data_IF_758430568883
#
_entry.id   IF_758430568883
#
_cell.length_a   1.000
_cell.length_b   1.000
_cell.length_c   1.000
_cell.angle_alpha   90.00
_cell.angle_beta   90.00
_cell.angle_gamma   90.00
#
_symmetry.space_group_name_H-M   'P 1'
#
loop_
_entity.id
_entity.type
_entity.pdbx_description
1 polymer ?
#
# COMPACT_ATOMS: atom_id res chain seq x y z
N UNK A 1 -12.67 25.40 8.13
CA UNK A 1 -14.06 25.65 8.67
C UNK A 1 -13.88 23.71 8.44
N UNK A 2 -15.56 23.09 9.30
CA UNK A 2 -15.28 21.87 8.96
C UNK A 2 -16.62 21.65 8.20
N UNK A 3 -16.69 19.86 7.17
CA UNK A 3 -18.15 20.05 6.76
C UNK A 3 -17.92 18.26 7.21
N UNK A 4 -19.58 18.23 6.81
CA UNK A 4 -19.89 16.44 7.33
C UNK A 4 -19.54 16.22 5.67
N UNK A 5 -18.83 14.93 5.21
CA UNK A 5 -19.03 14.21 3.84
C UNK A 5 -19.48 12.90 3.91
N UNK A 6 -19.72 12.38 2.59
CA UNK A 6 -19.85 10.74 3.19
C UNK A 6 -19.38 10.28 1.69
N UNK A 7 -18.25 9.55 2.00
CA UNK A 7 -17.82 8.40 0.80
C UNK A 7 -18.48 7.64 0.29
N UNK A 8 -18.47 7.58 -1.31
CA UNK A 8 -18.62 6.71 -2.12
C UNK A 8 -17.74 5.72 -2.41
N UNK A 9 -16.75 5.56 -1.85
CA UNK A 9 -15.77 5.08 -1.80
C UNK A 9 -14.12 5.55 -1.07
N UNK A 10 -13.97 3.83 -0.40
CA UNK A 10 -12.81 4.42 0.70
C UNK A 10 -12.21 3.09 0.23
N UNK A 11 -10.72 3.93 -0.04
CA UNK A 11 -9.84 3.21 -0.69
C UNK A 11 -8.86 2.46 -0.06
N UNK A 12 -8.43 0.98 -0.28
CA UNK A 12 -7.08 0.40 0.43
C UNK A 12 -5.63 1.26 1.30
N UNK A 13 -5.64 2.13 0.65
CA UNK A 13 -4.27 2.49 1.06
C UNK A 13 -4.67 3.04 2.47
N UNK A 14 -6.01 3.49 2.30
CA UNK A 14 -6.68 3.95 3.47
C UNK A 14 -6.83 2.70 5.23
N UNK A 15 -6.91 2.00 4.67
CA UNK A 15 -7.47 0.60 5.53
C UNK A 15 -6.79 0.91 6.91
N UNK A 16 -5.42 1.16 7.42
CA UNK A 16 -5.58 1.06 9.01
C UNK A 16 -6.22 2.48 9.18
N UNK A 17 -6.60 3.68 8.57
CA UNK A 17 -7.55 4.85 9.48
C UNK A 17 -8.73 4.64 10.30
N UNK A 18 -9.42 3.05 9.49
CA UNK A 18 -10.52 2.47 10.07
C UNK A 18 -11.58 3.44 9.89
N UNK A 19 -11.57 3.98 8.54
CA UNK A 19 -12.61 5.43 8.33
C UNK A 19 -13.92 4.45 8.27
N UNK A 20 -14.92 5.54 8.38
CA UNK A 20 -16.78 5.50 8.90
C UNK A 20 -17.05 5.96 6.91
N UNK A 21 -18.25 5.81 6.47
CA UNK A 21 -18.55 6.02 5.28
C UNK A 21 -19.10 8.09 5.38
N UNK A 22 -19.20 8.36 6.66
CA UNK A 22 -19.96 9.51 7.01
C UNK A 22 -18.61 9.76 7.54
N UNK A 23 -17.53 10.87 7.22
CA UNK A 23 -16.86 11.51 7.91
C UNK A 23 -16.67 13.31 7.62
N UNK A 24 -16.06 13.66 8.59
CA UNK A 24 -15.54 15.16 8.72
C UNK A 24 -14.45 15.50 8.33
N UNK A 25 -14.36 16.46 7.18
CA UNK A 25 -13.45 17.01 6.56
C UNK A 25 -12.92 18.73 6.68
N UNK A 26 -11.91 18.79 7.03
CA UNK A 26 -11.66 20.16 7.46
C UNK A 26 -10.72 20.51 6.25
N UNK A 27 -10.44 21.73 6.11
CA UNK A 27 -10.07 22.87 4.97
C UNK A 27 -7.93 22.87 5.70
N UNK A 28 -7.36 22.57 6.99
CA UNK A 28 -6.11 22.41 6.75
C UNK A 28 -5.80 20.38 6.62
N UNK A 29 -4.81 20.87 5.48
CA UNK A 29 -4.49 20.11 5.07
C UNK A 29 -2.74 19.80 5.24
N UNK A 30 -2.49 18.40 5.69
CA UNK A 30 -0.63 18.32 5.90
C UNK A 30 -0.31 17.77 4.89
N UNK A 31 0.39 18.44 3.67
CA UNK A 31 0.93 17.89 1.95
C UNK A 31 1.82 16.90 2.38
N UNK A 32 1.90 16.24 3.48
CA UNK A 32 2.36 14.91 3.57
C UNK A 32 1.91 13.34 3.41
N UNK A 33 3.06 12.43 2.99
CA UNK A 33 2.73 10.94 2.48
C UNK A 33 2.40 10.81 3.94
N UNK A 34 1.01 10.24 3.59
CA UNK A 34 0.00 8.80 4.73
C UNK A 34 -1.00 10.02 5.02
N UNK A 35 -1.58 11.19 5.17
CA UNK A 35 -2.09 11.74 5.56
C UNK A 35 -3.34 11.45 4.53
N UNK A 36 -4.57 11.45 4.70
CA UNK A 36 -5.90 11.13 4.13
C UNK A 36 -6.82 12.56 3.59
N UNK A 37 -7.51 12.11 2.34
CA UNK A 37 -7.77 13.61 2.20
C UNK A 37 -9.36 12.99 1.08
N UNK A 38 -10.68 13.55 1.58
CA UNK A 38 -11.87 13.55 0.92
C UNK A 38 -11.71 13.94 -0.55
N UNK A 39 -11.66 13.89 -1.81
CA UNK A 39 -11.89 13.94 -2.77
C UNK A 39 -12.64 13.76 -4.06
N UNK A 40 -13.26 14.64 -5.05
CA UNK A 40 -13.98 13.92 -5.63
C UNK A 40 -13.75 13.84 -7.15
N UNK A 41 -14.21 12.63 -7.88
CA UNK A 41 -13.58 12.32 -8.99
C UNK A 41 -14.34 13.56 -9.99
N UNK A 42 -13.63 14.50 -11.17
CA UNK A 42 -14.26 15.11 -11.47
C UNK A 42 -14.64 14.53 -12.82
N UNK A 43 -13.69 13.37 -13.63
CA UNK A 43 -13.74 12.54 -14.90
C UNK A 43 -14.16 11.21 -14.84
N UNK A 44 -14.80 10.59 -15.64
CA UNK A 44 -14.75 9.04 -16.29
C UNK A 44 -14.45 9.17 -17.17
N UNK A 45 -13.95 7.39 -16.99
CA UNK A 45 -12.96 6.80 -17.44
C UNK A 45 -12.89 5.16 -18.29
N UNK A 46 -13.14 4.90 -18.87
CA UNK A 46 -13.07 3.74 -20.02
C UNK A 46 -11.82 2.57 -19.45
N UNK A 47 -10.92 2.82 -18.91
CA UNK A 47 -9.80 2.01 -18.72
C UNK A 47 -9.26 2.59 -17.76
N UNK A 48 -8.23 1.32 -16.36
CA UNK A 48 -7.91 2.13 -15.47
C UNK A 48 -8.90 2.66 -14.62
N UNK A 49 -10.23 2.47 -14.44
CA UNK A 49 -11.19 3.07 -14.01
C UNK A 49 -11.76 2.24 -12.42
N UNK A 50 -11.08 1.69 -12.38
CA UNK A 50 -11.26 1.25 -10.92
C UNK A 50 -10.24 2.01 -9.64
N UNK A 51 -11.19 1.33 -7.97
CA UNK A 51 -10.48 1.55 -7.32
C UNK A 51 -10.20 0.54 -6.15
N UNK A 52 -9.74 0.38 -5.75
CA UNK A 52 -9.43 -1.32 -4.88
C UNK A 52 -10.16 -0.86 -3.43
N UNK A 53 -11.66 -1.55 -2.82
CA UNK A 53 -11.71 -1.13 -1.35
C UNK A 53 -11.11 -1.91 -0.32
N UNK A 54 -11.15 -1.20 0.79
CA UNK A 54 -10.67 -1.21 2.05
C UNK A 54 -11.06 -3.07 2.62
N UNK A 55 -11.35 -3.82 1.80
CA UNK A 55 -11.91 -5.16 1.65
C UNK A 55 -11.36 -6.18 0.15
N UNK A 56 -10.05 -5.51 -0.68
CA UNK A 56 -9.87 -5.79 -1.80
C UNK A 56 -10.83 -5.69 -2.85
N UNK A 57 -12.17 -5.14 -3.08
CA UNK A 57 -12.94 -5.48 -3.99
C UNK A 57 -12.53 -4.05 -4.77
N UNK A 58 -12.25 -4.39 -6.11
CA UNK A 58 -12.36 -3.69 -6.87
C UNK A 58 -13.54 -3.25 -7.88
N UNK A 59 -13.79 -1.48 -7.04
CA UNK A 59 -15.10 -1.01 -7.27
C UNK A 59 -14.83 0.29 -8.65
N UNK A 60 -15.51 0.50 -9.19
CA UNK A 60 -15.65 1.28 -10.27
C UNK A 60 -15.57 2.74 -10.11
N UNK A 61 -15.18 3.98 -10.10
CA UNK A 61 -14.61 5.12 -10.29
C UNK A 61 -15.67 6.06 -11.08
N UNK A 62 -16.58 6.61 -10.82
CA UNK A 62 -17.13 7.37 -11.71
C UNK A 62 -17.24 9.12 -11.05
N UNK A 63 -17.28 9.77 -11.97
CA UNK A 63 -17.71 11.24 -12.17
C UNK A 63 -18.78 11.62 -11.23
N UNK A 64 -17.96 12.30 -9.78
CA UNK A 64 -18.93 12.88 -8.81
C UNK A 64 -18.84 12.09 -7.29
N UNK A 65 -18.15 10.67 -7.80
CA UNK A 65 -18.36 9.80 -6.13
C UNK A 65 -16.57 10.59 -5.51
N UNK A 66 -17.17 10.25 -4.23
CA UNK A 66 -16.43 10.83 -3.29
C UNK A 66 -15.26 9.68 -2.71
N UNK A 67 -14.14 10.56 -2.69
CA UNK A 67 -13.29 9.08 -2.54
C UNK A 67 -12.18 9.63 -1.54
N UNK A 68 -12.43 8.61 -0.50
CA UNK A 68 -11.16 8.96 0.80
C UNK A 68 -10.00 7.70 -0.10
N UNK A 69 -8.58 8.81 -0.24
CA UNK A 69 -7.71 8.45 -0.49
C UNK A 69 -6.05 8.65 0.25
N UNK A 70 -5.12 8.36 -0.32
CA UNK A 70 -3.99 8.85 0.60
C UNK A 70 -3.12 9.43 0.27
N UNK A 71 -2.18 10.90 0.32
CA UNK A 71 -1.65 11.42 0.21
C UNK A 71 -0.43 10.07 0.04
N UNK A 72 0.62 10.25 -1.41
CA UNK A 72 1.79 9.88 -0.92
C UNK A 72 2.75 9.52 -2.43
N UNK A 73 3.57 9.14 -2.46
CA UNK A 73 4.41 9.72 -3.77
C UNK A 73 4.80 8.10 -4.03
N UNK A 74 4.55 8.00 -5.58
CA UNK A 74 4.52 6.75 -6.40
C UNK A 74 5.76 6.63 -7.65
N UNK A 75 6.95 5.81 -7.58
CA UNK A 75 7.61 5.79 -8.18
C UNK A 75 7.72 4.77 -9.72
N UNK A 76 6.83 4.67 -10.46
CA UNK A 76 6.42 2.80 -11.09
C UNK A 76 7.07 3.51 -12.06
N UNK A 77 7.75 2.69 -13.39
CA UNK A 77 8.06 2.51 -14.61
C UNK A 77 6.69 1.94 -15.31
N UNK A 78 6.05 1.48 -14.55
CA UNK A 78 4.28 1.05 -15.50
C UNK A 78 3.28 1.78 -14.27
N UNK A 79 2.76 2.41 -15.76
CA UNK A 79 1.30 3.31 -14.99
C UNK A 79 1.74 4.79 -14.85
N UNK A 80 1.33 5.59 -13.46
CA UNK A 80 1.69 6.64 -13.14
C UNK A 80 2.68 6.78 -12.21
N UNK A 81 3.50 7.89 -12.61
CA UNK A 81 4.56 8.66 -11.48
C UNK A 81 3.89 9.63 -11.14
N UNK A 82 4.12 9.99 -9.43
CA UNK A 82 4.14 10.83 -8.72
C UNK A 82 4.49 11.69 -7.31
N UNK A 83 4.50 12.56 -6.89
CA UNK A 83 4.92 13.38 -5.66
C UNK A 83 4.05 13.73 -4.77
N UNK A 84 3.80 14.01 -3.66
CA UNK A 84 2.57 14.97 -2.92
C UNK A 84 3.07 16.13 -3.51
N UNK A 85 2.29 17.27 -3.64
CA UNK A 85 2.80 18.17 -3.54
C UNK A 85 3.00 19.17 -2.58
N UNK A 86 3.92 20.27 -2.76
CA UNK A 86 4.29 21.17 -1.82
C UNK A 86 3.25 22.03 -0.70
N UNK A 87 2.73 21.95 -1.75
CA UNK A 87 0.91 22.67 -1.19
C UNK A 87 -0.30 22.05 -1.51
N UNK A 88 -1.26 22.34 -0.91
CA UNK A 88 -2.74 21.26 -1.12
C UNK A 88 -3.80 21.83 -0.51
N UNK A 89 -4.84 22.70 -0.78
CA UNK A 89 -5.53 23.12 -0.34
C UNK A 89 -7.23 22.68 -0.83
N UNK A 90 -8.00 22.63 -0.16
CA UNK A 90 -9.56 22.50 -0.26
C UNK A 90 -9.81 23.27 -2.12
N UNK A 91 -10.26 22.87 -3.11
CA UNK A 91 -10.61 23.16 -3.83
C UNK A 91 -9.46 22.93 -5.31
N UNK A 92 -8.23 22.55 -4.59
CA UNK A 92 -7.14 22.24 -5.55
C UNK A 92 -7.69 20.95 -6.48
N UNK A 93 -6.98 20.29 -7.47
CA UNK A 93 -7.20 19.45 -8.30
C UNK A 93 -5.66 18.76 -7.85
N UNK A 94 -5.84 17.46 -7.80
CA UNK A 94 -5.21 16.13 -7.25
C UNK A 94 -5.43 15.18 -8.18
N UNK A 95 -4.99 13.79 -8.57
CA UNK A 95 -4.47 13.26 -9.23
C UNK A 95 -4.69 11.72 -8.26
N UNK A 96 -5.26 10.44 -9.04
CA UNK A 96 -5.46 9.27 -8.67
C UNK A 96 -4.31 8.45 -9.13
N UNK A 97 -3.21 8.32 -8.54
CA UNK A 97 -1.55 7.26 -8.91
C UNK A 97 -1.95 6.15 -9.23
N UNK A 98 -2.90 5.16 -8.39
CA UNK A 98 -2.83 3.90 -8.53
C UNK A 98 -4.18 3.43 -7.83
N UNK A 99 -4.35 1.94 -8.31
CA UNK A 99 -5.86 1.23 -7.92
C UNK A 99 -6.08 0.98 -6.45
N UNK A 100 -4.58 1.57 -5.84
CA UNK A 100 -4.76 1.46 -4.48
C UNK A 100 -5.55 2.80 -3.69
N UNK A 101 -5.70 4.12 -4.34
CA UNK A 101 -6.15 5.00 -3.85
C UNK A 101 -5.34 5.83 -4.08
N UNK A 102 -4.19 6.20 -4.15
CA UNK A 102 -2.65 7.20 -3.56
C UNK A 102 -2.72 8.48 -4.31
N UNK A 103 -3.28 9.71 -3.61
CA UNK A 103 -3.44 10.94 -4.45
C UNK A 103 -2.14 11.63 -4.30
N UNK A 104 -1.43 12.24 -5.50
CA UNK A 104 -0.54 12.96 -5.60
C UNK A 104 -0.77 13.77 -7.20
N UNK A 105 0.60 14.71 -7.53
CA UNK A 105 0.33 15.02 -8.63
C UNK A 105 0.69 14.61 -9.31
N UNK A 106 0.63 13.78 -10.40
CA UNK A 106 1.22 13.35 -11.45
C UNK A 106 2.61 14.44 -12.29
N UNK A 107 3.20 12.95 -12.32
CA UNK A 107 4.63 13.90 -12.99
C UNK A 107 5.23 12.77 -14.39
N UNK A 108 4.73 11.78 -14.22
CA UNK A 108 4.78 10.86 -15.52
C UNK A 108 3.61 10.08 -15.73
N UNK A 109 3.34 9.95 -17.01
CA UNK A 109 1.89 8.98 -17.06
C UNK A 109 2.48 7.87 -18.39
N UNK A 110 2.56 6.28 -18.26
CA UNK A 110 2.63 5.67 -19.34
C UNK A 110 1.30 5.59 -19.98
N UNK A 111 2.04 5.63 -21.57
CA UNK A 111 0.41 5.97 -22.61
C UNK A 111 -0.10 4.27 -22.08
N UNK A 112 -0.08 3.37 -21.82
CA UNK A 112 -1.11 2.24 -22.19
C UNK A 112 -2.21 2.69 -21.23
N UNK A 113 -2.03 3.17 -20.04
CA UNK A 113 -3.52 3.15 -18.87
C UNK A 113 -3.92 4.86 -19.32
N UNK A 114 -3.94 5.23 -19.94
CA UNK A 114 -4.29 7.00 -20.31
C UNK A 114 -4.07 7.96 -18.69
N UNK A 115 -4.87 8.71 -19.07
CA UNK A 115 -4.46 9.97 -18.34
C UNK A 115 -4.84 9.25 -16.83
N UNK A 116 -4.52 9.73 -15.38
CA UNK A 116 -5.10 9.70 -14.33
C UNK A 116 -6.42 10.80 -14.37
N UNK A 117 -6.93 9.60 -13.32
CA UNK A 117 -8.59 10.67 -12.58
C UNK A 117 -7.76 11.72 -12.04
N UNK A 118 -8.54 12.97 -12.50
CA UNK A 118 -8.64 14.14 -11.80
C UNK A 118 -9.61 13.84 -10.88
N UNK A 119 -9.14 14.86 -9.34
CA UNK A 119 -9.96 14.96 -8.09
C UNK A 119 -10.49 16.15 -7.76
N UNK A 120 -10.83 16.93 -7.18
CA UNK A 120 -11.20 18.27 -6.30
C UNK A 120 -11.35 17.89 -5.40
N UNK A 121 -9.89 18.39 -4.37
CA UNK A 121 -9.89 18.36 -2.81
C UNK A 121 -11.17 18.69 -2.32
N UNK A 122 -11.34 18.23 -1.77
CA UNK A 122 -12.87 18.43 -0.43
C UNK A 122 -12.20 18.77 0.97
N UNK A 123 -10.88 18.35 1.24
CA UNK A 123 -10.43 18.58 2.82
C UNK A 123 -9.80 17.40 3.32
N UNK A 124 -8.93 17.80 4.22
CA UNK A 124 -8.25 15.92 4.71
C UNK A 124 -9.57 15.83 5.99
N UNK A 125 -9.29 14.27 5.50
CA UNK A 125 -10.87 13.19 7.01
C UNK A 125 -10.05 13.52 8.17
N UNK A 126 -11.07 13.95 9.26
CA UNK A 126 -10.38 14.39 10.15
C UNK A 126 -10.81 12.52 11.27
N UNK A 127 -9.82 12.32 12.13
CA UNK A 127 -9.66 11.63 12.64
C UNK A 127 -10.31 12.19 14.43
N UNK A 128 -11.01 11.42 14.82
CA UNK A 128 -11.51 11.62 16.52
C UNK A 128 -11.02 10.36 17.56
N UNK A 129 -9.70 10.21 17.64
CA UNK A 129 -9.06 8.75 18.25
C UNK A 129 -9.67 8.55 19.65
N UNK A 130 -10.13 9.90 20.29
CA UNK A 130 -10.46 9.81 22.16
C UNK A 130 -11.76 9.81 21.75
N UNK A 131 -12.87 8.97 22.93
CA UNK A 131 -14.32 9.68 23.02
C UNK A 131 -14.48 10.49 23.73
N UNK A 132 -14.82 11.76 22.85
CA UNK A 132 -15.51 13.02 23.49
C UNK A 132 -14.42 13.93 23.08
N UNK A 133 -13.21 13.54 22.25
CA UNK A 133 -12.46 15.11 21.63
C UNK A 133 -13.44 15.75 20.82
N UNK A 134 -12.55 17.27 20.91
CA UNK A 134 -14.04 18.15 19.85
C UNK A 134 -12.95 18.42 18.45
N UNK A 135 -11.79 18.20 19.17
CA UNK A 135 -11.19 18.60 18.12
C UNK A 135 -10.47 17.53 17.13
N UNK A 136 -10.70 17.41 15.79
CA UNK A 136 -10.60 16.48 15.11
C UNK A 136 -9.04 16.70 14.64
N UNK A 137 -8.62 15.86 13.95
CA UNK A 137 -7.26 15.93 13.88
C UNK A 137 -7.33 15.17 12.60
N UNK A 138 -6.05 15.73 11.45
CA UNK A 138 -6.02 14.44 10.07
C UNK A 138 -5.56 13.69 10.28
N UNK A 139 -6.39 12.64 9.59
CA UNK A 139 -6.19 11.13 9.57
C UNK A 139 -4.79 10.73 9.32
N UNK A 140 -4.36 9.65 9.33
CA UNK A 140 -2.84 9.55 9.05
C UNK A 140 -3.33 7.57 9.00
N UNK A 141 -2.58 6.87 7.62
CA UNK A 141 -2.54 5.51 7.47
C UNK A 141 -1.44 4.99 8.99
N UNK A 142 -0.45 5.92 9.67
CA UNK A 142 -0.29 5.15 10.98
C UNK A 142 -0.89 5.26 12.27
N UNK A 143 -2.25 5.41 12.30
CA UNK A 143 -2.86 5.30 13.48
C UNK A 143 -2.93 4.64 13.85
N UNK A 144 -3.15 3.19 13.38
CA UNK A 144 -3.05 1.91 13.80
C UNK A 144 -2.17 0.40 13.14
N UNK A 145 -0.97 1.76 12.80
CA UNK A 145 -0.25 1.11 11.77
C UNK A 145 0.55 -0.13 12.73
N UNK A 146 0.67 -1.12 11.86
CA UNK A 146 2.12 -2.03 12.63
C UNK A 146 3.65 -1.32 12.87
N UNK A 147 4.23 -0.84 13.92
CA UNK A 147 5.22 -0.08 14.57
C UNK A 147 6.09 -0.91 13.59
N UNK A 148 7.03 0.48 12.89
CA UNK A 148 8.47 -0.35 12.37
C UNK A 148 9.01 -0.75 13.71
N UNK A 149 10.31 -1.52 13.12
CA UNK A 149 10.94 -2.08 14.33
C UNK A 149 12.84 -1.88 13.78
N UNK A 150 13.35 -1.42 14.84
CA UNK A 150 14.79 -0.74 14.24
C UNK A 150 15.89 -2.42 14.52
N UNK A 151 15.28 -3.80 15.20
CA UNK A 151 15.79 -5.10 15.23
C UNK A 151 14.71 -6.12 14.60
N UNK A 152 15.62 -7.18 14.21
CA UNK A 152 14.82 -7.81 14.18
C UNK A 152 14.54 -9.29 15.11
N UNK A 153 13.50 -9.26 16.00
CA UNK A 153 12.94 -10.57 16.82
C UNK A 153 12.44 -11.59 16.26
N UNK A 154 12.25 -11.71 15.00
CA UNK A 154 11.63 -13.20 14.23
C UNK A 154 12.41 -14.07 14.15
N UNK A 155 12.34 -15.10 14.63
CA UNK A 155 13.34 -15.97 13.93
C UNK A 155 12.88 -16.98 12.97
N UNK A 156 11.89 -16.56 12.46
CA UNK A 156 11.23 -17.34 11.47
C UNK A 156 11.23 -17.40 10.13
N UNK A 157 12.08 -18.41 9.51
CA UNK A 157 13.00 -18.80 8.08
C UNK A 157 11.78 -17.93 7.05
N UNK A 158 12.49 -17.47 6.76
CA UNK A 158 12.22 -16.58 5.26
C UNK A 158 12.15 -17.07 3.92
N UNK A 159 11.34 -17.47 2.90
CA UNK A 159 11.33 -17.58 1.71
C UNK A 159 11.15 -16.17 0.57
N UNK A 160 12.24 -15.31 0.31
CA UNK A 160 12.22 -14.66 -0.52
C UNK A 160 12.03 -14.43 -1.53
N UNK A 161 10.90 -13.86 -2.41
CA UNK A 161 10.75 -13.76 -3.70
C UNK A 161 10.66 -12.69 -4.57
N UNK A 162 12.22 -12.40 -5.14
CA UNK A 162 12.76 -10.88 -5.35
C UNK A 162 12.29 -11.14 -7.25
N UNK A 163 12.78 -10.49 -8.03
CA UNK A 163 12.45 -10.24 -9.57
C UNK A 163 13.01 -9.16 -10.17
N UNK A 164 13.46 -9.51 -11.65
CA UNK A 164 13.98 -8.66 -12.66
C UNK A 164 13.53 -7.00 -12.74
N UNK A 165 11.92 -6.97 -12.53
CA UNK A 165 11.07 -6.14 -12.85
C UNK A 165 9.67 -6.13 -11.99
N UNK A 166 9.18 -5.18 -12.54
CA UNK A 166 7.56 -5.74 -12.19
C UNK A 166 6.78 -6.52 -13.08
N UNK A 167 5.68 -7.02 -12.88
CA UNK A 167 5.03 -8.01 -13.66
C UNK A 167 5.99 -9.67 -14.06
N UNK A 168 7.13 -9.70 -13.34
CA UNK A 168 7.83 -10.77 -13.56
C UNK A 168 7.55 -11.59 -12.98
N UNK A 169 6.14 -12.39 -12.40
CA UNK A 169 5.65 -13.16 -11.99
C UNK A 169 5.63 -13.53 -10.41
N UNK A 170 6.43 -12.23 -10.11
CA UNK A 170 6.80 -12.31 -8.22
C UNK A 170 5.55 -12.98 -7.76
N UNK A 171 4.60 -12.26 -7.67
CA UNK A 171 3.02 -12.65 -6.64
C UNK A 171 2.75 -13.86 -7.18
N UNK A 172 2.28 -14.47 -8.25
CA UNK A 172 1.87 -15.88 -8.50
C UNK A 172 3.50 -16.42 -7.76
N UNK A 173 4.41 -16.16 -8.05
CA UNK A 173 5.53 -17.33 -7.41
C UNK A 173 5.15 -17.69 -5.82
N UNK A 174 4.93 -16.30 -4.88
CA UNK A 174 4.66 -16.24 -3.63
C UNK A 174 3.50 -17.04 -3.49
N UNK A 175 2.46 -16.67 -4.27
CA UNK A 175 0.96 -17.66 -4.00
C UNK A 175 1.25 -18.91 -4.41
N UNK A 176 2.00 -19.50 -4.97
CA UNK A 176 2.28 -20.82 -5.19
C UNK A 176 3.15 -21.19 -4.27
N UNK A 177 4.03 -20.88 -3.78
CA UNK A 177 4.82 -21.22 -2.84
C UNK A 177 4.08 -21.19 -1.61
N UNK A 178 2.94 -20.12 -1.04
CA UNK A 178 2.18 -20.38 -0.07
C UNK A 178 1.72 -21.62 -0.45
N UNK A 179 0.59 -22.17 -1.34
CA UNK A 179 0.35 -22.91 -1.27
C UNK A 179 0.68 -24.40 -1.35
N UNK A 180 1.66 -24.62 -1.67
CA UNK A 180 2.90 -25.63 -1.65
C UNK A 180 3.13 -26.00 0.04
N UNK A 181 3.55 -24.93 0.45
CA UNK A 181 4.24 -25.06 2.22
C UNK A 181 2.66 -25.37 2.87
N UNK A 182 2.01 -25.03 2.85
CA UNK A 182 0.57 -24.73 3.36
C UNK A 182 -0.33 -25.99 3.42
N UNK A 183 -0.49 -26.94 1.81
CA UNK A 183 -0.87 -28.20 2.24
C UNK A 183 0.33 -29.02 2.29
N UNK A 184 1.52 -28.62 2.24
CA UNK A 184 2.29 -29.74 2.93
C UNK A 184 2.14 -29.72 4.43
N UNK A 185 1.15 -28.69 5.23
CA UNK A 185 0.88 -29.00 6.47
C UNK A 185 2.10 -27.64 7.07
N UNK A 186 2.50 -27.15 6.34
CA UNK A 186 3.36 -25.58 7.30
C UNK A 186 2.09 -24.70 7.17
N UNK A 187 2.27 -24.15 8.86
CA UNK A 187 1.85 -22.60 8.81
C UNK A 187 2.38 -21.43 8.29
N UNK A 188 1.89 -21.27 7.01
CA UNK A 188 2.70 -19.75 6.21
C UNK A 188 2.28 -18.21 6.95
N UNK A 189 3.47 -17.47 7.10
CA UNK A 189 2.79 -15.99 7.06
C UNK A 189 3.26 -15.31 5.57
N UNK A 190 2.39 -14.76 5.17
CA UNK A 190 3.09 -14.27 4.48
C UNK A 190 3.21 -12.07 3.99
N UNK A 191 4.33 -12.11 3.42
CA UNK A 191 4.76 -10.37 3.36
C UNK A 191 4.78 -10.19 1.67
N UNK A 192 4.08 -8.49 1.40
CA UNK A 192 5.01 -7.63 0.61
C UNK A 192 5.88 -7.00 0.87
N UNK A 193 6.71 -6.70 1.12
CA UNK A 193 7.49 -5.76 1.95
C UNK A 193 7.86 -4.42 0.99
N UNK A 194 7.44 -4.50 -0.07
CA UNK A 194 8.08 -3.37 -1.15
C UNK A 194 7.37 -2.86 -2.18
N UNK A 195 6.80 -1.61 -2.75
CA UNK A 195 6.03 -0.99 -4.00
C UNK A 195 4.96 0.02 -3.46
N UNK A 196 4.05 -0.06 -4.09
CA UNK A 196 2.88 0.76 -3.99
C UNK A 196 1.84 0.32 -3.47
N UNK A 197 0.79 0.80 -2.19
CA UNK A 197 -0.66 0.06 -1.82
C UNK A 197 -1.22 -0.33 -2.48
N UNK A 198 -1.43 -1.21 -2.78
CA UNK A 198 -2.54 -2.02 -3.04
C UNK A 198 -2.80 -4.05 -2.37
N UNK A 199 -3.55 -4.02 -2.14
CA UNK A 199 -4.44 -5.12 -1.19
C UNK A 199 -3.94 -6.56 -1.86
N UNK A 200 -4.28 -6.96 -3.33
CA UNK A 200 -3.77 -7.82 -4.12
C UNK A 200 -3.26 -8.67 -3.90
N UNK A 201 -1.98 -8.52 -3.84
CA UNK A 201 -0.82 -9.49 -3.54
C UNK A 201 -0.81 -10.29 -2.49
N UNK A 202 -1.09 -9.51 -1.48
CA UNK A 202 -1.80 -10.00 0.16
C UNK A 202 -2.57 -10.96 0.35
N UNK A 203 -3.58 -10.30 -0.43
CA UNK A 203 -4.74 -11.44 -0.69
C UNK A 203 -4.82 -12.82 -1.43
N UNK A 204 -3.97 -12.88 -2.49
CA UNK A 204 -3.77 -13.56 -3.60
C UNK A 204 -2.97 -14.75 -2.67
N UNK A 205 -1.88 -14.67 -1.69
CA UNK A 205 -1.15 -15.13 -0.49
C UNK A 205 -2.33 -15.64 0.72
N UNK A 206 -3.43 -14.66 0.86
CA UNK A 206 -4.58 -15.63 1.71
C UNK A 206 -4.56 -16.62 1.12
N UNK A 207 -5.38 -16.16 0.33
CA UNK A 207 -6.39 -17.20 -0.88
C UNK A 207 -5.85 -18.77 -1.07
N UNK A 208 -4.14 -18.28 -1.09
CA UNK A 208 -3.49 -19.47 -1.03
C UNK A 208 -3.03 -20.26 0.17
N UNK A 209 -3.39 -19.95 1.45
CA UNK A 209 -3.56 -20.02 2.71
C UNK A 209 -2.45 -20.26 3.61
N UNK A 210 -2.06 -18.75 3.55
CA UNK A 210 -1.16 -17.85 4.40
C UNK A 210 -2.14 -17.96 5.80
N UNK A 211 -1.72 -18.29 6.70
CA UNK A 211 -2.28 -17.82 8.04
C UNK A 211 -2.70 -16.30 8.31
N UNK A 212 -1.75 -15.55 7.62
CA UNK A 212 -1.76 -14.24 7.75
C UNK A 212 -0.57 -13.51 6.77
N UNK A 213 -1.05 -12.48 5.97
CA UNK A 213 -0.79 -11.54 4.71
C UNK A 213 -0.28 -10.34 5.66
N UNK A 214 0.69 -9.60 5.43
CA UNK A 214 0.51 -8.39 5.53
C UNK A 214 1.43 -7.08 4.43
N UNK A 215 1.45 -6.45 4.42
CA UNK A 215 2.43 -5.52 3.66
C UNK A 215 3.11 -3.97 4.02
N UNK A 216 3.47 -3.35 3.50
CA UNK A 216 4.08 -1.90 3.83
C UNK A 216 3.10 -0.64 4.17
N UNK A 217 1.97 -0.87 3.60
CA UNK A 217 0.70 -0.18 3.82
C UNK A 217 0.25 -0.67 5.62
N UNK A 218 0.55 -1.85 5.82
CA UNK A 218 -0.21 -2.29 7.45
C UNK A 218 1.13 -1.60 8.19
N UNK A 219 1.85 -1.04 8.19
CA UNK A 219 3.11 -0.17 8.59
C UNK A 219 2.80 1.30 8.55
N UNK A 220 2.01 1.61 7.52
CA UNK A 220 1.61 3.29 7.72
C UNK A 220 2.50 3.48 6.14
N UNK A 221 3.11 2.80 5.73
CA UNK A 221 3.71 3.47 4.23
C UNK A 221 2.90 3.34 3.29
N UNK A 222 2.35 4.17 2.62
CA UNK A 222 1.70 4.64 1.18
C UNK A 222 2.30 4.15 0.05
N UNK A 223 3.70 4.04 -0.19
CA UNK A 223 4.53 4.09 -0.97
C UNK A 223 6.11 3.88 -0.38
N UNK A 224 6.94 2.73 -0.45
CA UNK A 224 8.25 2.00 -0.52
C UNK A 224 9.09 2.92 -1.09
N UNK A 225 10.36 3.30 -0.67
CA UNK A 225 11.20 3.87 -1.40
C UNK A 225 12.74 3.75 -0.23
N UNK A 226 13.94 4.11 -0.98
CA UNK A 226 15.13 4.04 -0.06
C UNK A 226 14.97 4.57 0.81
N UNK A 227 15.47 3.66 2.27
CA UNK A 227 15.59 4.25 3.76
C UNK A 227 14.64 3.76 4.69
N UNK A 228 13.21 3.52 4.20
CA UNK A 228 11.99 3.37 4.48
C UNK A 228 11.89 1.67 5.16
N UNK A 229 12.26 0.73 4.22
CA UNK A 229 11.93 -0.21 3.97
C UNK A 229 12.42 -1.54 5.10
N UNK A 230 13.68 -1.22 5.84
CA UNK A 230 14.77 -2.50 6.38
C UNK A 230 13.41 -1.71 8.05
N UNK A 231 13.30 -1.43 8.13
CA UNK A 231 12.52 -1.15 9.59
C UNK A 231 11.07 -1.60 9.42
N UNK A 232 10.97 -0.85 7.98
CA UNK A 232 9.30 -2.09 7.96
C UNK A 232 9.48 -3.14 7.94
N UNK A 233 10.00 -3.83 6.92
CA UNK A 233 10.27 -5.49 7.08
C UNK A 233 10.42 -5.77 8.08
N UNK A 234 11.31 -5.64 9.11
CA UNK A 234 11.67 -5.93 10.64
C UNK A 234 9.68 -5.71 11.20
N UNK A 235 9.61 -4.98 11.59
CA UNK A 235 8.12 -4.61 11.87
C UNK A 235 7.07 -5.41 11.53
N UNK A 236 6.90 -6.12 10.37
CA UNK A 236 5.87 -6.69 9.59
C UNK A 236 6.67 -8.40 10.17
N UNK A 237 8.12 -8.20 10.49
CA UNK A 237 7.98 -10.16 10.10
C UNK A 237 8.09 -10.06 12.16
N UNK A 238 8.37 -9.44 13.20
CA UNK A 238 7.86 -9.13 14.26
C UNK A 238 6.51 -8.93 14.65
N UNK A 239 5.52 -8.71 13.51
CA UNK A 239 4.50 -8.79 13.91
C UNK A 239 3.40 -9.82 13.05
N UNK A 240 4.57 -10.82 12.21
CA UNK A 240 3.56 -11.95 11.69
C UNK A 240 4.09 -13.25 12.65
N UNK A 241 5.29 -12.98 13.33
CA UNK A 241 5.63 -13.92 14.10
C UNK A 241 4.40 -14.15 15.42
N UNK A 242 3.75 -13.31 15.86
CA UNK A 242 2.40 -13.61 16.82
C UNK A 242 1.59 -14.54 16.37
N UNK A 243 1.39 -14.55 15.10
CA UNK A 243 0.77 -15.73 14.59
C UNK A 243 1.02 -17.40 14.41
N UNK A 244 2.30 -17.52 15.13
CA UNK A 244 2.95 -18.69 15.04
C UNK A 244 3.41 -19.48 13.47
N UNK A 245 4.02 -18.59 12.58
CA UNK A 245 4.12 -19.30 11.07
C UNK A 245 5.11 -20.34 11.22
N UNK A 246 5.57 -21.34 10.80
CA UNK A 246 6.91 -22.47 10.94
C UNK A 246 7.91 -21.19 9.10
N UNK A 247 6.87 -20.85 8.35
CA UNK A 247 8.00 -20.04 7.49
C UNK A 247 7.19 -19.09 7.04
N UNK A 248 8.14 -17.57 6.41
CA UNK A 248 7.01 -16.51 5.93
C UNK A 248 7.37 -16.76 4.30
N UNK A 249 6.92 -16.39 3.65
CA UNK A 249 6.90 -16.24 2.10
C UNK A 249 6.48 -14.67 1.92
N UNK A 250 7.96 -13.89 1.74
CA UNK A 250 7.90 -12.51 1.52
C UNK A 250 7.96 -12.13 -0.02
N UNK A 251 7.23 -11.56 -0.71
CA UNK A 251 7.56 -10.51 -1.97
C UNK A 251 7.87 -9.30 -1.84
N UNK A 252 9.39 -9.21 -2.25
CA UNK A 252 9.85 -8.14 -2.86
C UNK A 252 9.27 -7.41 -4.00
N UNK A 253 8.75 -6.05 -4.07
CA UNK A 253 7.43 -5.68 -5.02
C UNK A 253 8.83 -4.98 -6.00
N UNK A 254 8.75 -4.44 -7.12
CA UNK A 254 9.34 -3.56 -8.03
C UNK A 254 10.45 -4.94 -8.46
N UNK A 255 11.44 -4.62 -9.58
CA UNK A 255 12.57 -5.19 -9.98
C UNK A 255 13.78 -4.84 -8.73
N UNK A 256 14.83 -5.98 -8.41
CA UNK A 256 15.49 -6.16 -7.56
C UNK A 256 16.79 -4.30 -7.48
N UNK A 257 17.10 -3.90 -8.88
CA UNK A 257 17.12 -2.39 -9.46
C UNK A 257 16.63 -1.14 -9.55
N UNK A 258 15.29 -1.51 -8.87
CA UNK A 258 13.73 -0.59 -8.36
C UNK A 258 14.06 0.47 -7.67
N UNK A 259 13.54 1.43 -7.62
CA UNK A 259 13.03 2.34 -7.00
C UNK A 259 12.79 2.38 -5.30
N UNK A 260 11.84 1.63 -5.36
CA UNK A 260 11.41 0.96 -3.71
C UNK A 260 11.98 0.69 -2.59
N UNK A 261 13.09 0.42 -2.77
CA UNK A 261 14.20 -0.11 -1.48
C UNK A 261 14.53 -1.54 -1.01
N UNK A 262 14.37 -1.80 -2.44
CA UNK A 262 14.59 -3.89 -2.75
C UNK A 262 15.81 -4.29 -2.05
N UNK A 263 17.03 -3.18 -2.34
CA UNK A 263 18.27 -3.31 -2.22
C UNK A 263 18.18 -2.99 -0.76
N UNK A 264 17.82 -2.28 0.23
CA UNK A 264 18.33 -2.23 1.70
C UNK A 264 17.76 -3.28 2.50
N UNK A 265 16.54 -4.09 1.98
CA UNK A 265 16.42 -5.66 2.33
C UNK A 265 17.48 -6.42 2.55
N UNK A 266 17.86 -6.38 0.72
CA UNK A 266 18.80 -7.39 0.50
C UNK A 266 20.07 -7.05 0.75
N UNK A 267 20.89 -5.42 1.92
CA UNK A 267 22.04 -5.10 2.05
C UNK A 267 21.88 -5.39 4.32
N UNK A 268 20.43 -5.74 4.03
CA UNK A 268 20.51 -5.85 5.48
C UNK A 268 20.68 -7.28 6.29
N UNK A 269 21.70 -7.32 7.30
CA UNK A 269 22.29 -8.46 7.81
C UNK A 269 20.94 -9.04 8.86
N UNK A 270 20.22 -8.86 9.41
CA UNK A 270 19.24 -9.28 10.16
C UNK A 270 17.72 -9.87 9.12
N UNK A 271 17.59 -8.97 8.68
CA UNK A 271 16.54 -9.76 7.04
C UNK A 271 17.15 -10.61 6.59
N UNK A 272 18.63 -10.77 6.05
CA UNK A 272 18.98 -11.78 5.13
C UNK A 272 19.68 -12.81 5.91
N UNK A 273 19.89 -12.60 7.31
CA UNK A 273 19.92 -14.08 8.57
C UNK A 273 19.25 -14.53 8.86
N UNK A 274 17.94 -14.64 8.49
CA UNK A 274 16.72 -15.21 8.25
C UNK A 274 16.02 -15.95 6.85
N UNK A 275 16.63 -15.66 5.99
CA UNK A 275 16.66 -15.89 4.81
C UNK A 275 16.74 -17.53 4.67
N UNK A 276 16.00 -18.62 4.00
CA UNK A 276 15.76 -19.64 4.53
C UNK A 276 15.97 -20.31 2.81
N UNK A 277 15.55 -19.60 2.10
CA UNK A 277 15.42 -19.63 0.58
C UNK A 277 15.16 -17.99 -0.40
N UNK A 278 15.96 -17.97 -1.72
CA UNK A 278 15.62 -16.95 -2.24
C UNK A 278 15.31 -17.44 -3.76
N UNK A 279 13.81 -16.98 -4.50
CA UNK A 279 13.44 -16.99 -5.57
C UNK A 279 13.46 -15.80 -5.97
N UNK A 280 13.80 -16.12 -7.41
CA UNK A 280 14.15 -15.29 -8.45
C UNK A 280 12.88 -15.30 -9.59
N UNK A 281 11.90 -14.03 -9.76
CA UNK A 281 11.29 -14.06 -11.28
C UNK A 281 11.73 -13.36 -11.88
N UNK A 282 12.12 -13.59 -13.44
CA UNK A 282 12.50 -13.59 -14.47
C UNK A 282 11.56 -13.22 -15.90
N UNK A 283 11.31 -12.56 -16.30
CA UNK A 283 10.75 -12.82 -17.56
C UNK A 283 11.38 -13.39 -18.67
N UNK A 284 10.70 -14.61 -19.38
CA UNK A 284 11.14 -15.14 -20.62
C UNK A 284 11.34 -13.98 -21.55
N UNK A 285 12.59 -14.04 -22.09
CA UNK A 285 12.95 -12.93 -23.15
C UNK A 285 12.16 -13.61 -24.41
N UNK A 286 10.68 -12.88 -24.79
CA UNK A 286 10.19 -13.27 -26.10
C UNK A 286 10.41 -12.59 -26.96
#
# INVERSE_FOLDING_TARGET
>A
MTTRVRLDRISSSTRNAALSTDVIVGDEIVPVEGYILAVRVLDDKSTYNTVEDVTGRMLALRAGDVLAGTLGTRRALRGYAGVVPTHIASGDTIEVLNLGGILGRCTSVNPDVGQPFKTEVLGAVLAFPELGDRVGRPAHIGDRAVPPSEQLESRVPVVYVAGTCMNAGKTVAAAELVRGLARGGLRVGAAKLTGVSLMRDALSMLDAGAVAALTFNDVGVASTHAGVTVATAKGIFNRLAASKPDVIVAELGDGILGEYGVQDILHDEELMGVGAAYVMAAPDPV
#
